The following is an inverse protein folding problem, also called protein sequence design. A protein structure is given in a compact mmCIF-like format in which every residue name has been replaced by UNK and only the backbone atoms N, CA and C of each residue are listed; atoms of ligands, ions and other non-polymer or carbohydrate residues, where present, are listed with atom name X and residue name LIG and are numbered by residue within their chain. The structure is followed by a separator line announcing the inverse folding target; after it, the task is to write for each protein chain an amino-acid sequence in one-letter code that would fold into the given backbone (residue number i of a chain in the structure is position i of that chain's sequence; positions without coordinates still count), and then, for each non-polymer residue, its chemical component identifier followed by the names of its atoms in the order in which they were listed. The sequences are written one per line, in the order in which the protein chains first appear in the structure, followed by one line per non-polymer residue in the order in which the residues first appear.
data_IF_768046968440
#
_entry.id   IF_768046968440
#
_cell.length_a   1.000
_cell.length_b   1.000
_cell.length_c   1.000
_cell.angle_alpha   90.00
_cell.angle_beta   90.00
_cell.angle_gamma   90.00
#
_symmetry.space_group_name_H-M   'P 1'
#
loop_
_entity.id
_entity.type
_entity.pdbx_description
1 polymer ?
#
# COMPACT_ATOMS: atom_id res chain seq x y z
N UNK A 1 6.37 -7.66 2.83
CA UNK A 1 4.68 -7.52 2.58
C UNK A 1 4.41 -6.00 3.16
N UNK A 2 3.41 -5.52 2.71
CA UNK A 2 3.08 -4.21 3.31
C UNK A 2 1.36 -4.12 2.15
N UNK A 3 0.63 -3.35 3.35
CA UNK A 3 -0.77 -2.88 3.18
C UNK A 3 -1.06 -2.19 2.04
N UNK A 4 -1.84 -2.42 0.50
CA UNK A 4 -1.82 -1.44 -0.43
C UNK A 4 -2.68 -0.23 0.33
N UNK A 5 -3.13 0.84 0.11
CA UNK A 5 -3.89 1.75 0.59
C UNK A 5 -4.77 2.45 -0.22
N UNK A 6 -5.21 1.85 -1.73
CA UNK A 6 -5.96 1.67 -2.46
C UNK A 6 -6.80 0.30 -1.99
N UNK A 7 -6.95 -0.66 -2.25
CA UNK A 7 -7.36 -1.52 -2.31
C UNK A 7 -7.61 -2.32 -1.04
N UNK A 8 -6.49 -2.22 0.04
CA UNK A 8 -6.63 -2.53 1.09
C UNK A 8 -6.09 -4.19 1.67
N UNK A 9 -5.29 -4.54 0.31
CA UNK A 9 -5.24 -5.78 0.18
C UNK A 9 -3.31 -5.82 0.91
N UNK A 10 -3.06 -6.91 1.51
CA UNK A 10 -1.77 -7.03 1.75
C UNK A 10 -0.78 -7.58 0.88
N UNK A 11 0.27 -7.23 0.48
CA UNK A 11 1.54 -7.26 -0.59
C UNK A 11 2.92 -7.13 -1.10
N UNK A 12 3.21 -7.22 -2.05
CA UNK A 12 4.23 -6.52 -2.92
C UNK A 12 3.70 -4.96 -2.86
N UNK A 13 3.99 -3.91 -1.66
CA UNK A 13 3.61 -2.26 -2.11
C UNK A 13 4.96 -1.39 -2.22
N UNK A 14 4.82 -0.43 -3.45
CA UNK A 14 5.86 0.27 -3.23
C UNK A 14 5.59 1.65 -1.94
N UNK A 15 7.00 1.54 -1.32
CA UNK A 15 6.51 1.67 0.35
C UNK A 15 6.32 3.57 0.55
N UNK A 16 4.93 3.78 0.90
CA UNK A 16 4.89 4.93 0.54
C UNK A 16 5.06 6.10 2.41
N UNK A 17 4.32 5.09 3.26
CA UNK A 17 4.93 5.06 4.62
C UNK A 17 4.94 3.96 5.42
N UNK A 18 4.50 4.21 6.76
CA UNK A 18 4.16 2.89 7.89
C UNK A 18 3.01 3.65 8.35
N UNK A 19 2.48 2.29 8.29
CA UNK A 19 1.35 2.16 9.98
C UNK A 19 1.61 1.77 11.08
N UNK A 20 1.39 1.77 12.26
CA UNK A 20 1.53 1.35 12.99
C UNK A 20 0.54 0.33 13.82
N UNK A 21 0.29 -1.04 14.48
CA UNK A 21 -0.72 -1.32 14.96
C UNK A 21 -1.38 -0.89 16.13
N UNK A 22 -2.45 -1.30 16.21
CA UNK A 22 -3.40 0.15 17.30
C UNK A 22 -2.71 -0.40 18.58
N UNK A 23 -0.85 -1.37 19.26
CA UNK A 23 -0.74 -1.18 20.44
C UNK A 23 0.33 -0.55 20.06
N UNK A 24 0.85 -0.03 18.46
CA UNK A 24 1.96 0.36 18.29
C UNK A 24 3.55 -0.20 18.64
N UNK A 25 2.99 -1.63 18.19
CA UNK A 25 4.00 -2.53 18.91
C UNK A 25 4.79 -2.64 17.33
N UNK A 26 3.70 -2.61 16.38
CA UNK A 26 4.94 -3.02 15.01
C UNK A 26 4.78 -1.74 14.21
N UNK A 27 5.32 -1.58 13.27
CA UNK A 27 4.91 -1.01 11.77
C UNK A 27 4.89 -1.48 10.85
N UNK A 28 3.47 -1.79 10.10
CA UNK A 28 3.38 -2.17 8.65
C UNK A 28 3.99 -1.50 7.03
N UNK A 29 4.32 -1.84 6.50
CA UNK A 29 4.31 -1.04 5.37
C UNK A 29 3.11 -0.55 4.96
N UNK A 30 3.58 0.49 4.22
CA UNK A 30 1.93 0.84 3.82
C UNK A 30 2.55 1.61 2.41
N UNK A 31 1.87 1.67 1.58
CA UNK A 31 2.04 1.76 0.13
C UNK A 31 0.85 1.98 -1.32
N UNK A 32 1.07 1.64 -2.46
CA UNK A 32 0.41 1.39 -3.63
C UNK A 32 0.91 0.11 -4.09
N UNK A 33 0.23 -0.81 -4.60
CA UNK A 33 0.41 -2.11 -5.28
C UNK A 33 0.50 -2.26 -6.64
N UNK A 34 1.41 -3.15 -7.74
CA UNK A 34 1.38 -2.85 -8.65
C UNK A 34 -0.14 -2.74 -9.52
N UNK A 35 -0.81 -3.44 -9.07
CA UNK A 35 -2.25 -3.21 -10.04
C UNK A 35 -2.94 -1.76 -9.57
N UNK A 36 -2.88 -1.60 -8.76
CA UNK A 36 -3.55 0.09 -8.16
C UNK A 36 -2.58 1.02 -9.37
N UNK A 37 -1.39 1.04 -9.28
CA UNK A 37 -0.64 1.80 -9.91
C UNK A 37 -0.76 1.64 -11.43
N UNK A 38 -0.80 0.47 -11.48
CA UNK A 38 -1.37 0.26 -13.51
C UNK A 38 -2.38 0.74 -13.42
N UNK A 39 -3.75 0.67 -12.72
CA UNK A 39 -5.18 1.40 -12.80
C UNK A 39 -4.81 3.05 -12.81
N UNK A 40 -4.11 3.10 -11.91
CA UNK A 40 -4.20 5.40 -11.61
C UNK A 40 -3.38 6.03 -12.85
N UNK A 41 -2.03 4.87 -13.93
CA UNK A 41 -1.84 5.27 -15.01
C UNK A 41 -2.55 5.51 -15.78
N UNK A 42 -3.43 4.33 -16.27
CA UNK A 42 -4.63 4.06 -17.27
C UNK A 42 -5.55 4.83 -17.14
N UNK A 43 -5.90 5.19 -15.95
CA UNK A 43 -6.52 6.45 -15.88
C UNK A 43 -6.70 8.13 -16.05
N UNK A 44 -4.95 8.21 -16.28
CA UNK A 44 -4.52 9.29 -17.10
C UNK A 44 -3.91 9.97 -18.34
N UNK A 45 -4.23 8.69 -19.06
CA UNK A 45 -3.67 8.79 -20.58
C UNK A 45 -5.10 8.39 -20.96
#
# INVERSE_FOLDING_TARGET
MGLCTECRRTGAVELVGLVCDRFGASAQPTGVCTECRIRQTALHT
#
